data_IF_105941643860
#
_entry.id   IF_105941643860
#
_cell.length_a   1.000
_cell.length_b   1.000
_cell.length_c   1.000
_cell.angle_alpha   90.00
_cell.angle_beta   90.00
_cell.angle_gamma   90.00
#
_symmetry.space_group_name_H-M   'P 1'
#
loop_
_entity.id
_entity.type
_entity.pdbx_description
1 polymer ?
#
# COMPACT_ATOMS: atom_id res chain seq x y z
N UNK A 1 -41.84 -3.91 -79.45
CA UNK A 1 -41.94 -3.07 -78.51
C UNK A 1 -42.66 -3.17 -77.65
N UNK A 2 -41.56 -3.74 -76.50
CA UNK A 2 -42.05 -3.88 -74.83
C UNK A 2 -41.01 -4.98 -74.63
N UNK A 3 -39.72 -5.48 -74.20
CA UNK A 3 -38.90 -5.81 -73.39
C UNK A 3 -37.88 -5.25 -72.22
N UNK A 4 -38.37 -3.93 -71.98
CA UNK A 4 -37.70 -2.75 -71.13
C UNK A 4 -37.99 -3.22 -69.85
N UNK A 5 -39.13 -3.58 -69.41
CA UNK A 5 -40.64 -2.90 -67.86
C UNK A 5 -40.24 -4.39 -67.03
N UNK A 6 -39.73 -5.29 -67.46
CA UNK A 6 -39.93 -6.17 -66.17
C UNK A 6 -38.65 -6.42 -65.30
N UNK A 7 -37.20 -5.65 -65.97
CA UNK A 7 -36.00 -6.06 -64.95
C UNK A 7 -35.99 -4.93 -63.91
N UNK A 8 -37.36 -4.50 -63.46
CA UNK A 8 -36.82 -3.40 -62.80
C UNK A 8 -37.74 -3.18 -61.70
N UNK A 9 -38.68 -4.19 -61.51
CA UNK A 9 -39.20 -4.82 -60.22
C UNK A 9 -38.42 -5.99 -59.33
N UNK A 10 -37.50 -6.20 -59.62
CA UNK A 10 -36.60 -7.38 -58.62
C UNK A 10 -35.10 -7.16 -57.94
N UNK A 11 -35.30 -5.91 -57.46
CA UNK A 11 -34.09 -5.25 -57.45
C UNK A 11 -34.07 -4.37 -55.91
N UNK A 12 -35.13 -4.60 -55.16
CA UNK A 12 -36.08 -3.61 -53.89
C UNK A 12 -36.33 -4.79 -52.50
N UNK A 13 -35.94 -5.90 -52.90
CA UNK A 13 -36.46 -6.42 -51.85
C UNK A 13 -35.12 -7.47 -50.98
N UNK A 14 -33.66 -6.88 -50.61
CA UNK A 14 -32.47 -7.54 -50.18
C UNK A 14 -31.72 -6.70 -49.21
N UNK A 15 -31.99 -5.49 -49.12
CA UNK A 15 -31.72 -5.11 -47.67
C UNK A 15 -32.52 -4.90 -46.21
N UNK A 16 -32.47 -5.53 -45.59
CA UNK A 16 -33.14 -5.69 -44.06
C UNK A 16 -33.13 -6.83 -43.58
N UNK A 17 -31.72 -7.59 -43.64
CA UNK A 17 -31.11 -8.08 -42.41
C UNK A 17 -29.93 -8.45 -42.19
N UNK A 18 -29.26 -7.09 -42.27
CA UNK A 18 -28.16 -7.48 -41.76
C UNK A 18 -27.83 -6.54 -40.64
N UNK A 19 -28.33 -7.52 -39.12
CA UNK A 19 -28.34 -7.02 -38.00
C UNK A 19 -26.62 -7.27 -37.88
N UNK A 20 -26.41 -6.39 -37.64
CA UNK A 20 -24.63 -6.31 -37.38
C UNK A 20 -24.81 -6.91 -35.90
N UNK A 21 -24.15 -7.87 -35.44
CA UNK A 21 -23.75 -8.37 -34.42
C UNK A 21 -22.48 -7.56 -34.30
N UNK A 22 -22.68 -6.38 -33.37
CA UNK A 22 -21.54 -6.03 -33.04
C UNK A 22 -21.18 -6.39 -31.57
N UNK A 23 -20.38 -7.68 -31.90
CA UNK A 23 -19.48 -8.39 -30.87
C UNK A 23 -18.56 -7.06 -30.46
N UNK A 24 -19.09 -7.03 -28.87
CA UNK A 24 -17.83 -6.07 -27.75
C UNK A 24 -17.02 -6.94 -27.64
N UNK A 25 -15.99 -6.92 -28.29
CA UNK A 25 -14.57 -7.37 -27.84
C UNK A 25 -14.62 -6.60 -27.26
N UNK A 26 -14.63 -7.00 -25.76
CA UNK A 26 -14.12 -6.07 -24.96
C UNK A 26 -12.45 -6.10 -24.58
N UNK A 27 -12.05 -4.87 -25.45
CA UNK A 27 -10.37 -4.79 -25.08
C UNK A 27 -10.06 -4.87 -23.68
N UNK A 28 -9.89 -6.37 -23.40
CA UNK A 28 -8.86 -6.51 -22.41
C UNK A 28 -7.54 -5.78 -22.35
N UNK A 29 -7.57 -4.41 -21.17
CA UNK A 29 -6.23 -4.12 -21.63
C UNK A 29 -5.14 -5.06 -21.00
N UNK A 30 -4.00 -5.09 -22.03
CA UNK A 30 -2.93 -5.99 -21.49
C UNK A 30 -2.60 -5.82 -20.14
N UNK A 31 -2.40 -7.03 -19.62
CA UNK A 31 -1.72 -6.92 -18.13
C UNK A 31 -0.17 -6.57 -17.77
N UNK A 32 -0.01 -5.95 -16.88
CA UNK A 32 1.16 -5.24 -16.48
C UNK A 32 2.25 -6.35 -16.14
N UNK A 33 3.16 -6.24 -16.21
CA UNK A 33 4.38 -7.56 -15.55
C UNK A 33 4.24 -7.62 -14.68
N UNK A 34 3.80 -7.08 -13.35
CA UNK A 34 3.24 -7.29 -11.70
C UNK A 34 1.74 -7.92 -11.72
N UNK A 35 0.98 -7.39 -12.77
CA UNK A 35 -0.12 -8.26 -12.87
C UNK A 35 -0.16 -9.89 -13.63
N UNK A 36 1.15 -10.31 -14.07
CA UNK A 36 1.48 -11.26 -14.83
C UNK A 36 1.66 -12.43 -13.48
N UNK A 37 2.65 -11.35 -12.61
CA UNK A 37 3.23 -12.34 -11.73
C UNK A 37 2.32 -12.32 -10.53
N UNK A 38 2.06 -11.31 -9.71
CA UNK A 38 1.05 -11.35 -8.50
C UNK A 38 -0.65 -10.91 -8.65
N UNK A 39 -0.71 -11.19 -10.12
CA UNK A 39 -2.38 -11.43 -10.44
C UNK A 39 -2.86 -9.73 -9.91
N UNK A 40 -4.38 -10.00 -10.77
CA UNK A 40 -5.28 -8.89 -10.68
C UNK A 40 -5.66 -8.59 -9.24
N UNK A 41 -5.97 -7.31 -9.19
CA UNK A 41 -6.89 -6.87 -7.97
C UNK A 41 -8.34 -7.38 -8.21
N UNK A 42 -9.09 -7.41 -9.23
CA UNK A 42 -10.07 -7.89 -9.68
C UNK A 42 -10.38 -9.32 -9.61
N UNK A 43 -11.06 -10.45 -8.54
CA UNK A 43 -11.15 -11.74 -9.15
C UNK A 43 -12.51 -11.78 -9.91
N UNK A 44 -12.44 -11.88 -11.23
CA UNK A 44 -13.70 -12.43 -11.65
C UNK A 44 -14.76 -13.29 -11.25
N UNK A 45 -16.02 -12.28 -11.28
CA UNK A 45 -17.33 -12.01 -10.51
C UNK A 45 -17.25 -12.35 -8.81
N UNK A 46 -16.18 -12.27 -8.37
CA UNK A 46 -16.49 -11.79 -6.71
C UNK A 46 -16.27 -10.45 -6.25
N UNK A 47 -16.32 -10.61 -4.90
CA UNK A 47 -16.40 -9.04 -3.75
C UNK A 47 -15.34 -8.29 -4.51
N UNK A 48 -15.46 -7.23 -4.72
CA UNK A 48 -14.35 -5.90 -4.74
C UNK A 48 -13.62 -6.20 -3.38
N UNK A 49 -12.51 -5.96 -3.59
CA UNK A 49 -11.25 -5.58 -2.60
C UNK A 49 -11.67 -4.85 -1.87
N UNK A 50 -11.62 -4.57 -0.26
CA UNK A 50 -12.23 -4.27 0.74
C UNK A 50 -11.12 -3.11 1.32
N UNK A 51 -10.83 -1.72 1.68
CA UNK A 51 -9.85 -1.32 2.82
C UNK A 51 -10.04 -1.44 4.13
N UNK A 52 -8.97 -2.21 4.72
CA UNK A 52 -8.89 -2.52 5.54
C UNK A 52 -9.22 -1.68 6.93
N UNK A 53 -8.60 -0.55 6.55
CA UNK A 53 -8.50 1.05 7.21
C UNK A 53 -10.56 1.83 7.21
N UNK A 54 -11.46 1.42 6.37
CA UNK A 54 -12.22 1.79 6.24
C UNK A 54 -13.74 1.10 6.36
N UNK A 55 -13.53 -0.32 5.33
CA UNK A 55 -14.70 -0.79 5.04
C UNK A 55 -14.72 -1.95 6.18
N UNK A 56 -15.00 -1.32 7.41
CA UNK A 56 -15.83 -2.76 8.02
C UNK A 56 -16.85 -3.60 7.96
N UNK A 57 -17.66 -3.44 6.90
CA UNK A 57 -18.97 -4.31 6.72
C UNK A 57 -18.89 -5.87 6.50
N UNK A 58 -17.77 -6.10 5.93
CA UNK A 58 -17.50 -7.65 6.13
C UNK A 58 -16.52 -8.37 6.73
N UNK A 59 -15.65 -7.17 7.25
CA UNK A 59 -14.24 -7.63 8.33
C UNK A 59 -14.65 -8.35 9.11
N UNK A 60 -15.94 -8.63 10.11
CA UNK A 60 -15.77 -9.89 11.22
C UNK A 60 -16.72 -10.98 10.49
N UNK A 61 -16.09 -10.99 9.12
CA UNK A 61 -17.01 -12.27 8.78
C UNK A 61 -15.84 -12.93 7.94
N UNK A 62 -15.13 -12.07 7.44
CA UNK A 62 -13.66 -12.82 7.00
C UNK A 62 -13.09 -13.20 8.19
N UNK A 63 -12.95 -12.14 9.06
CA UNK A 63 -11.75 -12.65 10.32
C UNK A 63 -12.61 -13.53 11.04
N UNK A 64 -13.83 -13.50 11.32
CA UNK A 64 -14.62 -15.29 11.69
C UNK A 64 -14.20 -16.04 11.00
N UNK A 65 -14.27 -16.22 9.65
CA UNK A 65 -13.94 -17.54 9.10
C UNK A 65 -12.48 -17.68 8.73
N UNK A 66 -11.82 -17.01 8.84
CA UNK A 66 -10.76 -16.99 8.22
C UNK A 66 -9.60 -16.35 8.74
N UNK A 67 -9.43 -15.31 10.08
CA UNK A 67 -8.35 -14.80 10.26
C UNK A 67 -8.63 -14.68 12.40
N UNK A 68 -8.96 -15.65 12.85
CA UNK A 68 -9.17 -15.84 14.45
C UNK A 68 -7.41 -15.70 14.66
N UNK A 69 -7.76 -15.28 16.54
CA UNK A 69 -6.63 -15.21 17.41
C UNK A 69 -5.69 -16.44 16.84
N UNK A 70 -5.99 -17.76 16.92
CA UNK A 70 -5.02 -18.76 16.91
C UNK A 70 -4.77 -18.76 15.24
N UNK A 71 -5.20 -18.36 14.35
CA UNK A 71 -4.60 -18.67 13.14
C UNK A 71 -3.40 -17.19 13.01
N UNK A 72 -3.80 -16.11 13.60
CA UNK A 72 -2.95 -14.57 13.95
C UNK A 72 -1.86 -15.35 14.95
N UNK A 73 -1.59 -16.13 15.92
CA UNK A 73 -0.74 -16.30 16.37
C UNK A 73 -0.15 -17.59 16.10
N UNK A 74 -0.41 -18.09 14.84
CA UNK A 74 -0.40 -19.42 14.04
C UNK A 74 -0.50 -20.50 14.74
N UNK A 75 -0.98 -20.64 15.83
CA UNK A 75 -1.69 -21.64 16.66
C UNK A 75 -1.84 -23.17 15.87
N UNK A 76 -3.26 -22.50 15.33
CA UNK A 76 -3.98 -23.18 14.45
C UNK A 76 -4.70 -22.97 13.56
N UNK A 77 -4.80 -23.51 12.08
CA UNK A 77 -4.95 -22.87 11.04
C UNK A 77 -7.49 -23.22 11.19
N UNK A 78 -8.03 -22.25 10.41
CA UNK A 78 -9.48 -22.69 10.49
C UNK A 78 -9.92 -23.34 9.59
N UNK A 79 -8.81 -23.52 8.46
CA UNK A 79 -9.06 -24.57 7.13
C UNK A 79 -8.20 -25.52 7.17
N UNK A 80 -7.59 -25.34 5.57
CA UNK A 80 -6.53 -26.37 5.37
C UNK A 80 -4.90 -25.81 5.96
N UNK A 81 -5.02 -25.14 6.22
CA UNK A 81 -3.60 -23.99 5.62
C UNK A 81 -3.48 -22.69 6.74
N UNK A 82 -2.23 -22.39 6.92
CA UNK A 82 -2.37 -20.94 7.23
C UNK A 82 -2.13 -20.08 5.61
N UNK A 83 -1.57 -20.63 4.98
CA UNK A 83 -1.50 -19.81 3.77
C UNK A 83 -3.11 -19.88 3.28
N UNK A 84 -3.38 -21.14 2.95
CA UNK A 84 -4.94 -20.64 2.57
C UNK A 84 -5.97 -19.94 3.41
N UNK A 85 -6.02 -19.72 4.75
CA UNK A 85 -6.83 -18.93 5.41
C UNK A 85 -6.27 -17.07 5.17
N UNK A 86 -5.13 -16.90 5.11
CA UNK A 86 -4.59 -16.02 5.04
C UNK A 86 -4.38 -15.07 3.47
N UNK A 87 -4.10 -16.42 2.46
CA UNK A 87 -4.73 -16.15 1.20
C UNK A 87 -5.94 -15.70 1.23
N UNK A 88 -6.92 -16.77 1.40
CA UNK A 88 -8.54 -15.74 1.66
C UNK A 88 -8.70 -14.37 2.34
N UNK A 89 -7.93 -13.77 3.48
CA UNK A 89 -8.14 -12.47 3.92
C UNK A 89 -7.71 -11.45 3.12
N UNK A 90 -6.16 -11.86 2.88
CA UNK A 90 -5.69 -10.64 1.61
C UNK A 90 -6.42 -10.98 0.64
N UNK A 91 -7.22 -11.43 -0.31
CA UNK A 91 -7.85 -11.14 -1.33
C UNK A 91 -8.92 -10.57 -0.74
N UNK A 92 -9.08 -10.76 0.22
CA UNK A 92 -10.69 -9.84 0.56
C UNK A 92 -10.43 -8.25 0.82
N UNK A 93 -9.28 -8.16 1.65
CA UNK A 93 -8.58 -7.07 2.54
C UNK A 93 -7.31 -6.75 1.78
N UNK A 94 -6.68 -6.81 0.92
CA UNK A 94 -5.50 -6.44 0.57
C UNK A 94 -4.28 -6.20 1.60
N UNK A 95 -4.83 -5.10 2.05
CA UNK A 95 -4.24 -4.15 3.08
C UNK A 95 -4.73 -4.43 4.56
N UNK A 96 -4.57 -5.37 4.82
CA UNK A 96 -4.75 -6.00 6.48
C UNK A 96 -3.74 -6.07 7.05
N UNK A 97 -3.29 -5.23 7.67
CA UNK A 97 -2.12 -4.72 8.04
C UNK A 97 -1.89 -6.38 8.79
N UNK A 98 -2.67 -6.91 10.28
CA UNK A 98 -2.29 -8.01 10.55
C UNK A 98 -2.14 -9.35 9.99
N UNK A 99 -2.83 -9.08 9.15
CA UNK A 99 -2.63 -10.62 7.93
C UNK A 99 -1.38 -10.86 7.36
N UNK A 100 -1.01 -9.63 6.72
CA UNK A 100 0.45 -9.43 6.22
C UNK A 100 1.73 -9.57 7.04
N UNK A 101 1.21 -9.00 8.42
CA UNK A 101 2.81 -9.31 9.61
C UNK A 101 2.94 -10.90 9.51
N UNK A 102 1.46 -11.66 9.75
CA UNK A 102 1.14 -12.95 10.13
C UNK A 102 1.75 -13.82 8.87
N UNK A 103 1.74 -13.30 7.55
CA UNK A 103 2.06 -13.94 6.40
C UNK A 103 3.35 -14.14 6.86
N UNK A 104 4.21 -12.82 7.20
CA UNK A 104 5.66 -12.95 7.16
C UNK A 104 5.94 -13.77 8.08
N UNK A 105 5.45 -13.62 9.02
CA UNK A 105 6.18 -14.54 10.37
C UNK A 105 5.89 -16.26 9.66
N UNK A 106 4.67 -16.40 9.07
CA UNK A 106 4.33 -17.74 8.76
C UNK A 106 5.43 -18.34 7.58
N UNK A 107 6.27 -17.12 6.95
CA UNK A 107 7.11 -17.52 5.70
C UNK A 107 8.37 -17.82 6.34
N UNK A 108 8.72 -16.86 7.52
CA UNK A 108 9.78 -17.27 8.09
C UNK A 108 10.08 -18.63 8.96
N UNK A 109 8.36 -18.89 9.63
CA UNK A 109 8.69 -19.93 9.95
C UNK A 109 8.99 -21.59 9.12
N UNK A 110 8.02 -21.43 8.38
CA UNK A 110 8.33 -22.48 7.15
C UNK A 110 9.77 -22.27 5.93
N UNK A 111 9.98 -20.92 5.88
CA UNK A 111 11.72 -20.96 5.45
C UNK A 111 11.47 -20.96 4.20
N UNK A 112 10.66 -20.27 3.75
CA UNK A 112 9.72 -19.72 2.25
C UNK A 112 9.30 -18.87 1.91
N UNK A 113 9.35 -18.08 0.63
CA UNK A 113 9.25 -16.99 0.14
C UNK A 113 7.49 -17.38 -0.18
N UNK A 114 7.13 -18.45 0.17
CA UNK A 114 5.93 -18.46 -0.62
C UNK A 114 4.98 -20.18 0.39
N UNK A 115 4.41 -19.33 1.55
CA UNK A 115 3.83 -20.28 2.37
C UNK A 115 3.42 -21.41 1.77
N UNK A 116 2.82 -22.18 1.95
CA UNK A 116 2.31 -23.58 2.07
C UNK A 116 0.63 -23.00 1.46
N UNK A 117 0.51 -23.29 0.36
CA UNK A 117 -1.52 -22.83 -0.26
C UNK A 117 -1.93 -21.77 -0.16
N UNK A 118 -0.38 -20.61 -0.52
CA UNK A 118 -0.64 -19.34 -0.57
C UNK A 118 -0.48 -19.09 -1.98
N UNK A 119 -1.25 -18.55 -2.64
CA UNK A 119 -1.44 -18.25 -4.08
C UNK A 119 -0.24 -17.37 -4.61
N UNK A 120 0.37 -16.60 -4.25
CA UNK A 120 1.46 -15.79 -4.40
C UNK A 120 2.89 -15.86 -3.32
N UNK A 121 3.80 -15.39 -3.77
CA UNK A 121 4.93 -14.89 -2.56
C UNK A 121 4.49 -13.77 -1.49
N UNK A 122 5.07 -13.55 -0.50
CA UNK A 122 4.68 -12.55 0.15
C UNK A 122 5.36 -11.74 -0.15
N UNK A 123 6.14 -11.38 -1.23
CA UNK A 123 6.46 -10.16 -1.73
C UNK A 123 5.16 -9.66 -2.86
N UNK A 124 4.28 -10.68 -3.38
CA UNK A 124 3.39 -10.20 -3.58
C UNK A 124 2.34 -9.80 -3.28
N UNK A 125 2.10 -10.00 -1.91
CA UNK A 125 0.92 -9.93 -1.08
C UNK A 125 0.89 -8.54 -0.14
N UNK A 126 2.30 -8.16 -0.05
CA UNK A 126 2.66 -6.51 0.03
C UNK A 126 2.33 -5.64 -1.23
N UNK A 127 3.32 -6.07 -2.29
CA UNK A 127 2.88 -4.92 -3.41
C UNK A 127 1.45 -4.99 -3.86
N UNK A 128 1.04 -6.29 -3.30
CA UNK A 128 -0.82 -5.85 -3.76
C UNK A 128 -1.41 -4.67 -2.60
N UNK A 129 -0.95 -4.78 -1.60
CA UNK A 129 -1.51 -4.35 -0.53
C UNK A 129 -1.28 -2.86 -0.69
N UNK A 130 0.05 -1.94 -1.27
CA UNK A 130 0.76 -0.75 -1.71
C UNK A 130 -0.09 -0.44 -3.13
N UNK A 131 -0.15 -1.19 -4.12
CA UNK A 131 -0.84 -1.37 -4.94
C UNK A 131 -2.76 -1.11 -4.61
N UNK A 132 -3.49 -1.55 -4.07
CA UNK A 132 -5.01 -1.66 -4.01
C UNK A 132 -4.81 0.06 -3.13
N UNK A 133 -3.73 0.19 -1.99
CA UNK A 133 -3.58 1.62 -1.18
C UNK A 133 -2.64 1.79 -0.71
N UNK A 134 -2.34 3.04 -2.37
CA UNK A 134 -1.20 3.47 -1.93
C UNK A 134 -1.08 4.53 -1.14
N UNK A 135 -1.64 4.66 -0.55
CA UNK A 135 -1.89 5.98 0.65
C UNK A 135 -1.89 5.52 2.19
N UNK A 136 -2.30 3.63 1.89
CA UNK A 136 -1.42 3.03 3.20
C UNK A 136 -0.39 3.13 3.96
N UNK A 137 0.08 4.40 4.63
CA UNK A 137 1.66 4.02 5.42
C UNK A 137 1.75 2.97 6.56
N UNK A 138 1.12 2.46 6.68
CA UNK A 138 1.37 1.32 7.47
C UNK A 138 1.32 -0.12 6.41
N UNK A 139 0.65 -0.33 5.56
CA UNK A 139 1.47 -1.47 4.85
C UNK A 139 2.32 -1.26 3.91
N UNK A 140 2.73 0.54 3.74
CA UNK A 140 4.17 0.41 3.34
C UNK A 140 5.10 -0.11 4.32
N UNK A 141 5.21 0.69 5.69
CA UNK A 141 6.33 0.06 6.41
C UNK A 141 6.21 -0.67 6.55
N UNK A 142 5.22 -1.74 6.38
CA UNK A 142 4.96 -3.47 7.06
C UNK A 142 6.39 -3.69 5.45
N UNK A 143 5.94 -3.28 4.36
CA UNK A 143 6.81 -4.11 3.30
C UNK A 143 7.71 -3.62 3.17
N UNK A 144 8.34 -2.14 3.71
CA UNK A 144 9.82 -1.53 3.98
C UNK A 144 10.73 -2.50 4.99
N UNK A 145 9.48 -3.14 6.45
CA UNK A 145 10.24 -4.17 7.28
C UNK A 145 10.52 -5.39 6.82
N UNK A 146 9.55 -6.12 5.69
CA UNK A 146 9.85 -6.89 5.15
C UNK A 146 11.38 -7.19 4.11
N UNK A 147 11.34 -5.85 2.97
CA UNK A 147 12.44 -5.43 2.42
C UNK A 147 13.65 -5.59 3.62
N UNK A 148 14.15 -4.98 4.46
CA UNK A 148 14.90 -4.86 4.96
C UNK A 148 15.93 -6.07 5.69
N UNK A 149 14.78 -6.51 5.80
CA UNK A 149 14.63 -8.29 6.33
C UNK A 149 15.42 -9.43 5.36
N UNK A 150 15.06 -8.82 3.54
CA UNK A 150 15.33 -10.08 2.97
C UNK A 150 16.41 -9.17 2.05
N UNK A 151 17.06 -7.54 3.24
CA UNK A 151 18.63 -7.25 2.62
C UNK A 151 18.67 -6.60 0.97
N UNK A 152 16.62 -6.26 0.51
CA UNK A 152 16.24 -5.11 -0.51
C UNK A 152 16.70 -3.70 -0.19
N UNK A 153 17.83 -3.01 0.42
CA UNK A 153 17.67 -2.28 0.99
C UNK A 153 17.63 -0.80 0.42
N UNK A 154 17.78 -0.62 -1.33
CA UNK A 154 17.06 -0.02 -2.11
C UNK A 154 15.97 0.37 -2.33
N UNK A 155 15.11 -1.05 -2.52
CA UNK A 155 13.74 -0.55 -2.70
C UNK A 155 12.86 -0.56 -1.08
N UNK A 156 13.48 -0.71 0.51
CA UNK A 156 13.35 -0.38 1.15
C UNK A 156 12.71 1.25 1.57
N UNK A 157 14.52 1.57 1.00
CA UNK A 157 14.51 3.25 0.93
C UNK A 157 13.41 3.71 -0.03
N UNK A 158 13.09 2.83 -0.89
CA UNK A 158 12.10 3.50 -1.88
C UNK A 158 10.45 4.41 -1.11
N UNK A 159 10.51 2.61 -0.43
CA UNK A 159 8.65 2.88 0.28
C UNK A 159 9.09 3.62 1.52
N UNK A 160 10.32 3.54 2.43
CA UNK A 160 10.59 4.75 3.57
C UNK A 160 10.46 6.17 2.85
N UNK A 161 10.82 6.60 1.75
CA UNK A 161 10.92 7.61 1.37
C UNK A 161 9.39 8.09 1.08
N UNK A 162 8.83 7.52 0.61
CA UNK A 162 7.21 7.96 0.24
C UNK A 162 6.84 7.96 1.46
N UNK A 163 6.83 6.88 2.22
CA UNK A 163 6.23 7.11 3.87
C UNK A 163 6.17 8.28 4.19
N UNK A 164 7.79 9.48 4.63
CA UNK A 164 8.18 10.23 4.72
C UNK A 164 7.54 11.23 3.80
N UNK A 165 7.13 11.36 2.68
CA UNK A 165 6.47 12.60 2.41
C UNK A 165 5.30 12.79 2.39
N UNK A 166 4.32 12.17 3.02
CA UNK A 166 3.10 11.31 3.61
C UNK A 166 2.40 11.98 4.87
N UNK A 167 3.99 11.79 5.70
CA UNK A 167 3.73 11.38 7.32
C UNK A 167 3.41 12.80 8.01
N UNK A 168 3.48 14.18 7.65
CA UNK A 168 2.81 15.04 7.98
C UNK A 168 3.42 15.69 9.71
N UNK A 169 2.79 15.94 9.82
CA UNK A 169 3.33 15.95 12.03
C UNK A 169 2.66 14.61 13.08
N UNK A 170 2.61 14.01 11.89
CA UNK A 170 2.48 12.20 12.97
C UNK A 170 3.55 11.56 13.67
N UNK A 171 3.09 12.04 15.09
CA UNK A 171 5.02 11.48 15.58
C UNK A 171 5.23 10.36 15.39
N UNK A 172 4.02 9.53 15.85
CA UNK A 172 4.59 7.92 15.49
C UNK A 172 4.65 7.33 14.03
N UNK A 173 4.55 8.31 13.39
CA UNK A 173 4.80 7.23 11.93
C UNK A 173 6.52 8.22 11.43
N UNK A 174 6.66 9.14 12.24
CA UNK A 174 8.15 9.55 12.09
C UNK A 174 9.39 8.50 13.09
N UNK A 175 8.32 8.22 14.08
CA UNK A 175 8.79 7.29 14.88
C UNK A 175 9.09 5.76 13.77
N UNK A 176 8.58 5.47 13.89
CA UNK A 176 8.62 4.26 13.26
C UNK A 176 9.51 4.10 11.97
N UNK A 177 9.59 5.26 11.00
CA UNK A 177 10.49 6.10 10.05
C UNK A 177 11.79 5.60 10.87
N UNK A 178 11.72 6.25 11.80
CA UNK A 178 13.48 6.41 12.49
C UNK A 178 13.99 5.02 12.79
N UNK A 179 12.91 4.23 13.28
CA UNK A 179 13.31 2.87 13.75
C UNK A 179 13.83 2.22 12.42
N UNK A 180 12.98 2.31 11.39
CA UNK A 180 13.14 1.43 10.19
C UNK A 180 14.34 1.75 9.43
N UNK A 181 14.69 3.13 9.54
CA UNK A 181 16.37 3.88 8.99
C UNK A 181 17.32 3.06 10.30
N UNK A 182 16.98 3.33 11.31
CA UNK A 182 18.22 2.78 12.55
C UNK A 182 18.20 1.14 11.59
N UNK A 183 17.69 0.38 11.60
CA UNK A 183 17.47 -1.10 11.03
C UNK A 183 18.43 -0.90 9.94
N UNK A 184 18.25 0.05 8.76
CA UNK A 184 18.97 -0.17 7.84
C UNK A 184 20.45 0.34 8.15
N UNK A 185 20.66 0.92 9.21
CA UNK A 185 21.83 1.63 9.55
C UNK A 185 22.26 3.04 9.18
N UNK A 186 20.88 3.56 8.53
CA UNK A 186 21.28 5.18 8.09
C UNK A 186 20.74 5.36 9.15
N UNK A 187 21.85 5.92 10.11
CA UNK A 187 22.05 6.80 11.18
C UNK A 187 21.72 7.92 10.98
N UNK A 188 21.72 8.64 10.53
CA UNK A 188 21.63 10.27 10.29
C UNK A 188 19.98 10.48 9.76
N UNK A 189 19.37 9.45 8.96
CA UNK A 189 18.15 9.43 8.33
C UNK A 189 17.39 9.13 10.14
N UNK A 190 17.50 8.22 10.76
CA UNK A 190 17.06 7.75 11.76
C UNK A 190 16.87 8.78 12.81
N UNK A 191 18.04 9.37 13.01
CA UNK A 191 18.24 10.54 13.76
C UNK A 191 17.66 11.92 13.76
N UNK A 192 17.41 12.56 12.40
CA UNK A 192 16.38 13.54 11.83
C UNK A 192 14.85 12.90 12.30
N UNK A 193 14.48 11.34 11.78
CA UNK A 193 13.43 11.02 12.37
C UNK A 193 12.59 10.79 13.98
N UNK A 194 13.70 10.44 14.50
CA UNK A 194 13.92 10.71 15.89
C UNK A 194 13.42 12.35 16.57
N UNK A 195 13.86 13.00 15.95
CA UNK A 195 14.08 14.74 16.10
C UNK A 195 12.09 15.43 15.83
N UNK A 196 11.86 15.12 14.67
CA UNK A 196 10.35 15.45 14.04
C UNK A 196 10.07 14.39 15.07
N UNK A 197 10.03 13.10 15.57
CA UNK A 197 8.50 12.25 16.26
C UNK A 197 9.17 13.05 17.86
N UNK A 198 9.72 13.74 18.24
CA UNK A 198 10.23 14.66 19.64
C UNK A 198 9.39 15.93 19.37
N UNK A 199 9.87 16.51 17.92
CA UNK A 199 8.84 17.72 17.90
C UNK A 199 7.70 17.78 17.84
N UNK A 200 7.32 16.55 17.39
CA UNK A 200 5.51 16.33 17.41
C UNK A 200 5.14 15.77 18.33
N UNK A 201 5.78 15.69 19.53
CA UNK A 201 5.10 15.36 20.92
C UNK A 201 5.42 13.73 21.82
N UNK A 202 6.38 12.91 20.46
CA UNK A 202 6.50 11.61 20.57
C UNK A 202 7.64 11.77 22.17
N UNK A 203 7.86 11.09 22.98
CA UNK A 203 8.18 11.29 24.54
C UNK A 203 8.37 9.82 24.45
N UNK A 204 9.29 9.32 23.60
CA UNK A 204 9.76 7.60 23.38
C UNK A 204 11.42 8.15 23.34
N UNK A 205 11.42 7.38 24.75
CA UNK A 205 12.99 7.12 24.55
C UNK A 205 13.81 5.97 23.95
N UNK A 206 13.51 4.62 23.56
CA UNK A 206 13.75 4.05 23.11
C UNK A 206 14.57 4.17 21.32
N UNK A 207 13.95 4.57 20.91
CA UNK A 207 15.30 4.51 19.23
C UNK A 207 16.27 6.03 19.98
N UNK A 208 16.04 6.97 20.48
CA UNK A 208 16.88 8.19 21.37
C UNK A 208 18.04 7.02 21.88
N UNK A 209 17.75 5.81 22.74
CA UNK A 209 18.53 5.17 23.39
C UNK A 209 19.21 4.18 22.35
N UNK A 210 18.66 3.87 21.68
CA UNK A 210 19.25 3.11 20.81
C UNK A 210 20.62 3.69 19.52
N UNK A 211 20.11 4.86 19.41
CA UNK A 211 20.96 5.52 18.49
C UNK A 211 22.28 6.25 19.93
N UNK A 212 22.45 6.63 21.03
CA UNK A 212 23.27 6.31 21.81
C UNK A 212 24.34 5.32 21.97
N UNK A 213 23.45 4.44 21.98
CA UNK A 213 24.30 3.01 22.35
C UNK A 213 25.44 2.83 20.80
N UNK A 214 25.09 3.38 19.88
CA UNK A 214 25.43 3.08 18.69
C UNK A 214 26.85 4.60 18.79
N UNK A 215 26.65 5.51 19.09
CA UNK A 215 26.99 6.88 19.31
C UNK A 215 26.75 8.06 17.82
N UNK A 216 25.10 7.41 17.38
CA UNK A 216 24.99 8.14 16.41
C UNK A 216 24.02 9.42 16.82
N UNK A 217 23.71 9.50 18.30
CA UNK A 217 22.58 10.37 19.23
C UNK A 217 23.66 11.69 18.95
N UNK A 218 22.99 13.10 18.51
CA UNK A 218 23.41 14.10 18.46
C UNK A 218 21.83 15.13 18.92
N UNK A 219 22.00 15.85 19.82
CA UNK A 219 20.91 16.52 20.01
C UNK A 219 20.70 18.08 18.96
N UNK A 220 19.41 17.87 19.30
CA UNK A 220 18.66 19.33 18.07
C UNK A 220 19.64 20.07 18.02
N UNK A 221 19.93 21.37 17.43
CA UNK A 221 20.88 21.68 17.12
C UNK A 221 19.67 22.95 17.30
N UNK A 222 19.72 23.86 18.30
CA UNK A 222 19.16 25.02 18.84
C UNK A 222 18.77 26.06 17.61
N UNK A 223 17.62 26.24 16.59
CA UNK A 223 17.55 27.03 15.82
C UNK A 223 17.54 28.44 17.02
N UNK A 224 18.16 29.11 15.83
CA UNK A 224 18.04 30.58 16.62
C UNK A 224 16.82 31.37 16.88
N UNK A 225 16.17 31.25 17.82
CA UNK A 225 14.90 32.08 18.36
C UNK A 225 14.53 33.27 17.76
N UNK A 226 15.64 34.15 16.66
CA UNK A 226 15.41 34.96 15.93
C UNK A 226 14.97 35.20 14.84
N UNK A 227 14.36 34.11 13.74
CA UNK A 227 14.29 33.57 12.49
C UNK A 227 12.85 33.58 12.41
N UNK A 228 12.22 33.32 13.48
CA UNK A 228 10.35 33.13 13.31
C UNK A 228 9.57 34.52 13.66
N UNK A 229 10.36 35.46 14.49
CA UNK A 229 10.16 36.71 14.45
C UNK A 229 10.26 37.43 13.35
N UNK A 230 10.67 37.86 12.20
CA UNK A 230 11.11 38.66 10.97
C UNK A 230 10.25 37.69 10.08
N UNK A 231 9.66 36.40 10.24
CA UNK A 231 8.76 36.41 9.26
C UNK A 231 7.41 36.82 9.65
N UNK A 232 7.02 37.14 10.54
CA UNK A 232 6.01 37.77 11.00
C UNK A 232 5.84 39.11 11.11
N UNK A 233 6.62 40.22 11.26
CA UNK A 233 7.24 41.40 10.91
C UNK A 233 7.12 42.02 9.37
N UNK A 234 7.57 40.26 8.23
CA UNK A 234 7.35 41.39 6.77
C UNK A 234 5.94 41.22 6.42
N UNK A 235 4.98 40.18 7.11
CA UNK A 235 3.22 40.02 7.00
C UNK A 235 2.66 40.85 7.06
N UNK A 236 2.84 41.24 8.49
CA UNK A 236 2.08 42.86 8.67
C UNK A 236 2.13 44.13 8.07
N UNK A 237 3.71 44.49 7.21
CA UNK A 237 4.18 45.36 6.47
C UNK A 237 3.75 45.42 5.31
N UNK A 238 3.17 44.87 4.70
CA UNK A 238 3.09 44.21 3.16
C UNK A 238 1.48 44.70 3.10
N UNK A 239 0.53 44.26 4.05
CA UNK A 239 -0.85 44.54 4.68
C UNK A 239 -1.51 45.87 4.36
N UNK A 240 -0.74 46.69 5.02
CA UNK A 240 -0.59 48.45 5.45
C UNK A 240 -0.31 48.96 4.11
N UNK A 241 0.15 48.62 3.56
CA UNK A 241 0.62 49.88 2.48
C UNK A 241 -0.48 49.33 1.07
N UNK A 242 -1.22 48.29 0.83
CA UNK A 242 -2.75 48.15 0.05
C UNK A 242 -4.19 48.56 0.47
N UNK A 243 -3.71 49.62 1.68
CA UNK A 243 -5.15 50.48 1.41
C UNK A 243 -4.68 52.04 1.95
N UNK A 244 -3.94 52.43 1.26
CA UNK A 244 -4.36 53.89 0.78
C UNK A 244 -4.44 54.41 -0.77
#
# INVERSE_FOLDING_TARGET
>A
MNLCNHLLKRLLVLTCCGGALAAHAQLTRPKTAEELECGTMVVAKRVEPMDYRTDRKLLSTVEGGHYQQQVEDLIKPMFESFGADLDYTLHAYPNHHRALLTLIRLGERERTDQPKDSRYTIDCYLRRAIRWRSDDLIARMIYAQYLIKKNRLQDARAQLGYVGTLAGDNPFTHFNLGLSYFDMKAYDQALEQAHLAASFGMENESLKKKLIEVGQWREPMAVPQGAASAASASAEGAASAASR
#
